data_IF_044202747051
#
_entry.id   IF_044202747051
#
_cell.length_a   1.000
_cell.length_b   1.000
_cell.length_c   1.000
_cell.angle_alpha   90.00
_cell.angle_beta   90.00
_cell.angle_gamma   90.00
#
_symmetry.space_group_name_H-M   'P 1'
#
loop_
_entity.id
_entity.type
_entity.pdbx_description
1 polymer ?
#
# COMPACT_ATOMS: atom_id res chain seq x y z
N UNK A 1 -15.00 -11.25 16.88
CA UNK A 1 -14.60 -11.20 16.29
C UNK A 1 -14.37 -9.61 16.51
N UNK A 2 -12.75 -9.86 15.78
CA UNK A 2 -12.68 -8.33 15.69
C UNK A 2 -12.92 -7.15 14.95
N UNK A 3 -13.07 -6.08 15.46
CA UNK A 3 -13.68 -5.07 14.86
C UNK A 3 -12.76 -4.80 13.20
N UNK A 4 -13.27 -4.30 12.22
CA UNK A 4 -12.20 -4.16 11.34
C UNK A 4 -12.17 -2.60 11.28
N UNK A 5 -10.61 -2.65 10.53
CA UNK A 5 -10.01 -0.99 10.44
C UNK A 5 -10.51 -0.34 9.91
N UNK A 6 -11.17 -0.65 8.52
CA UNK A 6 -11.61 -0.83 7.05
C UNK A 6 -12.81 -1.27 6.47
N UNK A 7 -13.86 -0.79 6.76
CA UNK A 7 -15.04 -1.01 5.82
C UNK A 7 -15.08 -0.13 4.51
N UNK A 8 -15.54 -1.00 3.14
CA UNK A 8 -15.75 -0.55 2.15
C UNK A 8 -17.52 -1.32 2.05
N UNK A 9 -18.13 -0.45 1.49
CA UNK A 9 -19.49 -0.67 1.76
C UNK A 9 -20.38 -0.46 -0.02
N UNK A 10 -20.98 -1.15 -0.79
CA UNK A 10 -21.37 -0.39 -2.21
C UNK A 10 -20.61 0.20 -3.00
N UNK A 11 -19.20 -0.21 -2.46
CA UNK A 11 -18.23 0.96 -3.51
C UNK A 11 -18.42 0.77 -4.70
N UNK A 12 -18.95 1.51 -5.96
CA UNK A 12 -18.64 1.79 -7.28
C UNK A 12 -17.79 2.69 -7.67
N UNK A 13 -16.42 2.67 -8.85
CA UNK A 13 -15.84 3.73 -9.12
C UNK A 13 -15.83 3.66 -10.99
N UNK A 14 -16.12 4.64 -11.52
CA UNK A 14 -16.15 5.23 -12.76
C UNK A 14 -15.20 5.82 -13.23
N UNK A 15 -14.22 5.59 -14.23
CA UNK A 15 -13.81 6.55 -15.16
C UNK A 15 -14.63 6.78 -16.08
N UNK A 16 -14.79 8.58 -16.38
CA UNK A 16 -16.09 9.07 -16.93
C UNK A 16 -16.94 8.10 -17.19
N UNK A 17 -17.63 7.71 -17.97
CA UNK A 17 -18.82 6.66 -18.03
C UNK A 17 -18.79 5.14 -17.91
N UNK A 18 -17.13 4.76 -17.86
CA UNK A 18 -16.52 3.44 -17.58
C UNK A 18 -17.05 3.02 -16.13
N UNK A 19 -17.73 2.05 -15.87
CA UNK A 19 -17.57 1.70 -14.48
C UNK A 19 -16.60 0.21 -14.23
N UNK A 20 -15.60 0.79 -13.11
CA UNK A 20 -14.42 -0.05 -13.02
C UNK A 20 -14.35 -1.07 -11.51
N UNK A 21 -15.48 -0.37 -10.61
CA UNK A 21 -15.66 -1.28 -9.65
C UNK A 21 -17.25 -1.38 -9.78
N UNK A 22 -18.02 -2.09 -9.16
CA UNK A 22 -19.35 -2.54 -9.35
C UNK A 22 -19.84 -2.80 -7.75
N UNK A 23 -20.03 -1.97 -6.77
CA UNK A 23 -20.94 -1.93 -5.73
C UNK A 23 -20.46 -3.06 -4.57
N UNK A 24 -18.73 -3.04 -4.63
CA UNK A 24 -18.11 -3.87 -3.75
C UNK A 24 -17.94 -3.62 -2.49
N UNK A 25 -18.16 -4.41 -1.84
CA UNK A 25 -18.42 -4.89 0.10
C UNK A 25 -17.69 -5.50 0.76
N UNK A 26 -16.46 -5.32 1.16
CA UNK A 26 -15.82 -5.98 1.87
C UNK A 26 -14.86 -5.21 3.32
N UNK A 27 -14.87 -6.17 4.31
CA UNK A 27 -14.27 -5.96 5.27
C UNK A 27 -12.29 -5.69 5.43
N UNK A 28 -11.60 -4.94 6.58
CA UNK A 28 -10.84 -6.07 6.58
C UNK A 28 -10.07 -5.45 8.09
N UNK A 29 -9.63 -6.67 8.69
CA UNK A 29 -9.21 -6.71 9.71
C UNK A 29 -7.86 -6.29 10.00
N UNK A 30 -7.55 -5.79 11.40
CA UNK A 30 -6.45 -5.35 11.57
C UNK A 30 -5.06 -5.97 11.21
N UNK A 31 -4.01 -5.78 11.28
CA UNK A 31 -3.16 -6.43 11.36
C UNK A 31 -2.84 -8.08 10.64
N UNK A 32 -3.42 -7.99 9.48
CA UNK A 32 -4.07 -9.12 8.31
C UNK A 32 -3.37 -8.58 6.93
N UNK A 33 -2.44 -9.78 6.22
CA UNK A 33 -2.23 -9.11 5.00
C UNK A 33 -3.87 -9.45 4.24
N UNK A 34 -4.03 -8.86 3.36
CA UNK A 34 -5.55 -9.33 2.35
C UNK A 34 -4.85 -9.05 0.65
N UNK A 35 -4.96 -10.23 0.63
CA UNK A 35 -4.61 -9.92 -0.93
C UNK A 35 -5.53 -10.06 -2.05
N UNK A 36 -5.86 -8.57 -2.88
CA UNK A 36 -6.09 -8.51 -4.17
C UNK A 36 -6.26 -9.24 -4.94
N UNK A 37 -6.77 -10.26 -5.93
CA UNK A 37 -6.41 -11.19 -6.79
C UNK A 37 -7.46 -10.92 -8.27
N UNK A 38 -6.68 -11.41 -9.34
CA UNK A 38 -7.53 -11.63 -10.12
C UNK A 38 -6.85 -10.90 -11.45
N UNK A 39 -7.89 -11.00 -12.75
CA UNK A 39 -7.23 -10.39 -14.00
C UNK A 39 -6.74 -8.98 -14.49
N UNK A 40 -5.74 -8.72 -15.39
CA UNK A 40 -5.47 -7.53 -15.44
C UNK A 40 -6.46 -6.85 -15.73
N UNK A 41 -7.08 -5.41 -15.16
CA UNK A 41 -8.52 -4.59 -15.54
C UNK A 41 -9.74 -4.69 -14.78
N UNK A 42 -9.64 -5.87 -13.45
CA UNK A 42 -10.50 -6.33 -12.99
C UNK A 42 -10.90 -4.94 -11.80
N UNK A 43 -10.24 -4.12 -11.29
CA UNK A 43 -10.73 -2.83 -10.52
C UNK A 43 -9.48 -3.05 -9.39
N UNK A 44 -8.84 -4.13 -9.13
CA UNK A 44 -8.05 -4.00 -7.54
C UNK A 44 -7.29 -2.79 -7.60
N UNK A 45 -6.42 -2.20 -8.51
CA UNK A 45 -5.58 -1.11 -8.15
C UNK A 45 -6.26 0.10 -7.86
N UNK A 46 -7.57 -0.02 -8.92
CA UNK A 46 -8.81 1.34 -8.55
C UNK A 46 -9.45 0.76 -7.06
N UNK A 47 -9.73 -0.04 -6.53
CA UNK A 47 -10.00 -0.34 -5.08
C UNK A 47 -8.90 0.68 -4.04
N UNK A 48 -7.40 -0.05 -4.48
CA UNK A 48 -6.81 0.98 -3.40
C UNK A 48 -6.71 2.06 -3.41
N UNK A 49 -6.44 2.82 -4.99
CA UNK A 49 -6.89 4.28 -5.27
C UNK A 49 -8.13 4.82 -4.65
N UNK A 50 -9.10 4.07 -4.67
CA UNK A 50 -10.44 4.68 -3.24
C UNK A 50 -10.05 4.72 -2.39
N UNK A 51 -9.83 3.38 -1.72
CA UNK A 51 -9.25 3.66 -0.43
C UNK A 51 -8.51 4.79 0.20
N UNK A 52 -7.40 5.11 -0.38
CA UNK A 52 -6.23 6.28 0.22
C UNK A 52 -6.76 7.53 -0.74
N UNK A 53 -7.81 7.97 -1.47
CA UNK A 53 -8.44 9.13 -2.66
C UNK A 53 -7.34 9.48 -3.41
N UNK A 54 -6.20 8.70 -3.80
CA UNK A 54 -5.24 9.15 -5.05
C UNK A 54 -6.37 9.31 -6.54
N UNK A 55 -7.24 8.49 -6.30
CA UNK A 55 -8.54 8.61 -7.52
C UNK A 55 -9.07 9.81 -7.77
N UNK A 56 -9.54 10.50 -6.54
CA UNK A 56 -9.72 12.53 -6.68
C UNK A 56 -8.91 12.71 -7.21
N UNK A 57 -7.65 12.40 -7.62
CA UNK A 57 -6.61 13.45 -8.45
C UNK A 57 -7.25 13.16 -9.78
N UNK A 58 -7.49 12.64 -10.35
CA UNK A 58 -8.30 12.59 -11.43
C UNK A 58 -9.67 12.69 -11.82
N UNK A 59 -10.07 13.86 -12.26
CA UNK A 59 -11.40 14.68 -12.13
C UNK A 59 -12.10 13.54 -13.30
N UNK A 60 -11.72 13.04 -13.88
CA UNK A 60 -12.52 12.04 -14.85
C UNK A 60 -12.66 10.47 -13.91
N UNK A 61 -12.58 10.23 -12.73
CA UNK A 61 -12.80 9.60 -11.24
C UNK A 61 -14.35 10.25 -10.65
N UNK A 62 -15.07 9.36 -10.67
CA UNK A 62 -16.25 9.26 -9.55
C UNK A 62 -16.36 8.25 -8.91
N UNK A 63 -16.34 8.41 -7.40
CA UNK A 63 -16.87 7.60 -6.47
C UNK A 63 -17.99 7.43 -6.22
N UNK A 64 -19.34 6.35 -5.95
CA UNK A 64 -20.44 6.17 -5.46
C UNK A 64 -20.11 4.78 -3.92
N UNK A 65 -20.99 5.18 -3.03
CA UNK A 65 -20.95 4.48 -2.16
C UNK A 65 -19.97 4.93 -0.73
N UNK A 66 -19.66 3.64 0.17
CA UNK A 66 -18.96 4.86 1.63
C UNK A 66 -17.60 3.66 1.37
N UNK A 67 -16.51 4.54 2.21
CA UNK A 67 -15.22 3.79 2.91
C UNK A 67 -15.13 3.91 4.09
N UNK A 68 -15.22 3.45 4.80
CA UNK A 68 -15.46 4.02 6.60
C UNK A 68 -13.82 3.13 7.18
N UNK A 69 -12.88 4.11 8.17
CA UNK A 69 -11.70 4.30 8.31
C UNK A 69 -12.50 4.45 9.59
N UNK A 70 -11.88 3.91 10.59
CA UNK A 70 -11.89 4.29 12.29
C UNK A 70 -13.47 4.83 12.54
N UNK A 71 -14.20 4.54 12.28
CA UNK A 71 -15.76 4.50 12.04
C UNK A 71 -15.88 5.86 11.53
N UNK A 72 -15.46 6.64 10.46
CA UNK A 72 -15.58 7.68 10.05
C UNK A 72 -15.35 7.43 8.05
N UNK A 73 -16.45 7.91 7.33
CA UNK A 73 -16.45 7.86 6.27
C UNK A 73 -15.38 8.56 5.31
N UNK A 74 -14.70 8.42 4.71
CA UNK A 74 -13.32 9.11 4.19
C UNK A 74 -13.92 9.95 3.09
N UNK A 75 -14.66 10.05 2.55
CA UNK A 75 -15.54 10.38 1.31
C UNK A 75 -16.28 11.80 1.70
N UNK A 76 -16.51 12.06 3.53
CA UNK A 76 -17.07 13.17 3.84
C UNK A 76 -16.34 14.13 3.46
N UNK A 77 -16.91 15.47 3.37
CA UNK A 77 -16.37 16.80 2.73
C UNK A 77 -15.68 17.25 4.45
N UNK A 78 -15.64 16.86 5.35
CA UNK A 78 -14.61 17.14 6.63
C UNK A 78 -13.58 16.39 6.61
N UNK A 79 -13.40 15.15 5.48
CA UNK A 79 -12.38 14.37 5.60
C UNK A 79 -11.02 15.11 5.07
N UNK A 80 -10.09 15.79 6.00
CA UNK A 80 -8.56 15.64 5.67
C UNK A 80 -7.76 14.41 5.07
N UNK A 81 -7.92 14.94 3.72
CA UNK A 81 -6.97 13.58 2.70
C UNK A 81 -5.28 13.84 3.06
N UNK A 82 -5.30 14.68 3.48
CA UNK A 82 -3.24 14.59 3.47
C UNK A 82 -2.99 13.83 5.09
N UNK A 83 -3.92 14.01 6.07
CA UNK A 83 -3.86 13.16 7.39
C UNK A 83 -4.27 11.36 6.79
N UNK A 84 -5.34 11.67 6.07
CA UNK A 84 -5.72 9.89 5.24
C UNK A 84 -4.45 9.14 5.14
N UNK A 85 -3.81 10.28 4.29
CA UNK A 85 -2.81 9.54 3.54
C UNK A 85 -1.50 9.32 4.18
N UNK A 86 -1.34 10.23 5.19
CA UNK A 86 -0.23 9.70 6.06
C UNK A 86 -0.63 8.38 6.65
N UNK A 87 -2.24 8.12 7.68
CA UNK A 87 -3.19 6.57 8.34
C UNK A 87 -2.87 5.97 7.43
N UNK A 88 -2.92 5.81 6.31
CA UNK A 88 -3.11 4.73 4.72
C UNK A 88 -2.11 5.34 3.80
N UNK A 89 -1.04 4.93 3.81
CA UNK A 89 0.55 4.59 3.12
C UNK A 89 0.27 3.84 1.96
N UNK A 90 0.78 4.15 0.93
CA UNK A 90 1.00 3.44 -0.69
C UNK A 90 2.29 3.37 -1.31
N UNK A 91 2.19 2.23 -1.75
CA UNK A 91 3.74 1.38 -2.12
C UNK A 91 3.04 1.30 -3.81
N UNK A 92 3.62 2.12 -4.42
CA UNK A 92 3.51 1.76 -6.49
C UNK A 92 4.01 0.91 -6.99
N UNK A 93 3.06 0.07 -8.27
CA UNK A 93 3.70 -0.74 -9.47
C UNK A 93 5.03 -0.23 -9.33
N UNK A 94 5.44 0.72 -9.99
CA UNK A 94 6.16 1.36 -10.28
C UNK A 94 7.31 1.77 -9.16
N UNK A 95 8.49 1.76 -8.99
CA UNK A 95 9.43 2.24 -7.98
C UNK A 95 9.37 4.06 -8.15
N UNK A 96 9.47 4.88 -7.54
CA UNK A 96 8.98 6.16 -7.47
C UNK A 96 9.83 7.02 -6.35
N UNK A 97 11.01 6.80 -6.33
CA UNK A 97 11.88 7.51 -5.38
C UNK A 97 12.17 9.00 -5.81
N UNK A 98 11.89 9.74 -4.99
CA UNK A 98 12.12 11.41 -5.30
C UNK A 98 13.23 11.51 -5.94
N UNK A 99 13.85 12.54 -6.75
CA UNK A 99 15.18 12.37 -7.30
C UNK A 99 15.80 13.60 -6.28
N UNK A 100 15.63 13.04 -4.75
CA UNK A 100 16.33 13.25 -3.95
C UNK A 100 17.17 12.02 -3.35
N UNK A 101 18.40 12.52 -2.43
CA UNK A 101 19.10 11.27 -1.75
C UNK A 101 17.99 10.32 -1.09
N UNK A 102 18.89 8.60 -0.88
CA UNK A 102 18.07 7.64 0.05
C UNK A 102 17.38 8.32 1.46
N UNK A 103 18.36 9.11 2.42
CA UNK A 103 17.68 9.64 3.19
C UNK A 103 17.12 10.94 3.34
N UNK A 104 16.73 11.50 2.36
CA UNK A 104 15.61 12.59 1.85
C UNK A 104 14.36 12.04 1.48
N UNK A 105 14.58 10.44 0.18
CA UNK A 105 13.19 10.07 0.29
C UNK A 105 12.82 9.21 1.37
N UNK A 106 13.33 8.71 2.67
CA UNK A 106 12.71 8.41 4.11
C UNK A 106 12.29 9.46 4.42
N UNK A 107 13.35 10.67 4.40
CA UNK A 107 12.24 11.45 5.79
C UNK A 107 11.32 12.40 4.93
N UNK A 108 10.85 12.22 4.06
CA UNK A 108 10.28 13.70 3.25
C UNK A 108 9.17 13.46 3.92
N UNK A 109 8.36 12.31 4.32
CA UNK A 109 6.68 12.32 4.80
C UNK A 109 7.05 13.14 6.22
N UNK A 110 8.55 12.67 7.05
CA UNK A 110 8.63 13.03 8.31
C UNK A 110 8.50 14.50 8.29
N UNK A 111 9.57 15.11 7.19
CA UNK A 111 9.89 16.51 7.03
C UNK A 111 8.84 17.71 6.88
N UNK A 112 7.53 17.16 6.16
CA UNK A 112 6.63 17.59 5.66
C UNK A 112 5.48 17.90 6.75
N UNK A 113 5.43 16.69 7.49
CA UNK A 113 4.66 16.82 8.72
C UNK A 113 5.20 17.46 10.01
N UNK A 114 6.46 18.26 9.85
CA UNK A 114 6.58 19.32 10.50
C UNK A 114 7.78 18.37 11.47
N UNK A 115 8.54 17.38 11.41
CA UNK A 115 9.75 17.02 12.15
C UNK A 115 10.84 17.43 11.90
N UNK A 116 11.43 17.93 12.66
CA UNK A 116 12.69 18.94 12.43
C UNK A 116 14.10 18.51 13.20
N UNK A 117 13.47 17.40 14.17
CA UNK A 117 14.55 17.08 14.92
C UNK A 117 15.21 15.81 14.39
N UNK A 118 16.57 16.05 14.26
CA UNK A 118 17.99 15.41 13.54
C UNK A 118 18.15 13.89 13.81
N UNK A 119 17.88 13.92 15.30
CA UNK A 119 17.59 12.67 15.79
C UNK A 119 16.51 11.91 15.44
N UNK A 120 15.40 12.03 16.20
CA UNK A 120 14.04 11.49 15.21
C UNK A 120 14.13 11.15 14.11
N UNK A 121 14.79 11.65 13.30
CA UNK A 121 15.44 12.11 11.43
C UNK A 121 16.20 10.68 11.49
N UNK A 122 17.13 10.81 11.95
CA UNK A 122 18.16 9.34 11.92
C UNK A 122 17.57 7.92 12.46
N UNK A 123 16.78 7.90 13.55
CA UNK A 123 16.21 7.04 14.12
C UNK A 123 15.40 6.34 13.33
N UNK A 124 14.41 6.97 12.56
CA UNK A 124 13.26 7.03 11.17
C UNK A 124 14.31 6.28 10.15
N UNK A 125 14.71 7.31 9.63
CA UNK A 125 15.63 6.28 8.71
C UNK A 125 16.20 4.63 8.64
N UNK A 126 17.04 4.67 9.79
CA UNK A 126 17.94 3.82 10.38
C UNK A 126 16.65 2.43 10.39
N UNK A 127 15.23 2.33 11.23
CA UNK A 127 14.47 2.19 12.09
C UNK A 127 13.75 1.57 10.04
N UNK A 128 13.40 2.25 9.36
CA UNK A 128 12.78 2.15 7.97
C UNK A 128 13.27 1.10 7.27
N UNK A 129 14.82 1.74 7.19
CA UNK A 129 15.23 1.38 5.71
C UNK A 129 15.86 -0.57 6.66
N UNK A 130 15.94 -0.47 7.65
CA UNK A 130 15.51 -1.97 8.29
C UNK A 130 14.55 -2.70 7.84
N UNK A 131 13.72 -1.95 8.44
CA UNK A 131 12.03 -2.96 8.54
C UNK A 131 12.27 -2.92 6.80
N UNK A 132 12.92 -2.30 6.13
CA UNK A 132 12.49 -2.41 4.53
C UNK A 132 13.31 -3.26 4.13
N UNK A 133 14.33 -4.16 4.62
CA UNK A 133 15.21 -4.84 4.88
C UNK A 133 16.09 -4.45 3.68
N UNK A 134 16.32 -3.79 3.84
CA UNK A 134 17.76 -2.30 2.38
C UNK A 134 18.65 -1.56 3.68
N UNK A 135 18.77 -1.75 4.94
CA UNK A 135 19.31 -1.36 5.42
C UNK A 135 21.24 -1.45 5.19
N UNK A 136 21.55 -2.75 5.46
CA UNK A 136 22.92 -2.82 5.38
C UNK A 136 23.30 -2.89 4.07
N UNK A 137 22.63 -2.68 2.80
CA UNK A 137 23.11 -2.11 1.23
C UNK A 137 23.01 -0.81 0.89
N UNK A 138 22.80 0.24 1.87
CA UNK A 138 22.49 1.58 1.55
C UNK A 138 23.19 2.43 2.80
N UNK A 139 23.72 2.18 4.03
CA UNK A 139 23.60 2.45 5.51
C UNK A 139 24.78 3.71 5.20
N UNK A 140 25.92 3.23 4.26
CA UNK A 140 27.26 3.57 3.93
C UNK A 140 27.17 4.96 2.84
N UNK A 141 25.75 4.70 2.38
CA UNK A 141 25.62 5.81 1.09
C UNK A 141 24.08 6.60 1.20
N UNK A 142 23.44 6.58 2.63
CA UNK A 142 22.59 7.19 2.62
C UNK A 142 22.49 8.60 2.02
N UNK A 143 23.46 9.86 1.63
CA UNK A 143 22.78 10.38 1.15
C UNK A 143 23.17 10.63 -0.25
N UNK A 144 23.83 9.23 -1.20
CA UNK A 144 23.44 9.14 -2.54
C UNK A 144 21.88 9.25 -2.94
N UNK A 145 22.28 9.69 -4.78
CA UNK A 145 20.86 9.75 -5.05
C UNK A 145 20.10 8.55 -5.32
N UNK A 146 19.07 8.43 -4.47
CA UNK A 146 17.93 6.92 -4.90
C UNK A 146 17.42 6.33 -6.37
N UNK A 147 18.15 7.39 -7.28
CA UNK A 147 17.61 6.89 -8.63
C UNK A 147 18.85 6.66 -9.26
N UNK A 148 20.32 6.27 -9.04
CA UNK A 148 20.67 5.66 -8.81
C UNK A 148 21.24 4.25 -8.59
N UNK A 149 19.85 3.44 -7.33
CA UNK A 149 19.60 2.59 -6.99
C UNK A 149 19.33 1.44 -8.39
N UNK A 150 19.41 -0.07 -7.55
CA UNK A 150 18.58 -0.78 -8.75
C UNK A 150 17.14 -1.03 -8.40
N UNK A 151 16.36 -1.29 -9.65
CA UNK A 151 14.95 -1.18 -9.39
C UNK A 151 14.08 -1.90 -8.05
N UNK A 152 15.05 -3.02 -7.28
CA UNK A 152 14.47 -3.68 -6.25
C UNK A 152 15.18 -3.18 -4.81
N UNK A 153 16.11 -2.64 -5.48
CA UNK A 153 16.68 -1.34 -3.73
C UNK A 153 15.77 -0.41 -3.83
N UNK A 154 14.89 0.24 -5.27
CA UNK A 154 14.43 1.81 -5.31
C UNK A 154 13.29 1.20 -4.60
N UNK A 155 12.86 -0.42 -4.56
CA UNK A 155 11.02 -0.22 -4.89
C UNK A 155 11.50 -0.23 -2.78
N UNK A 156 12.05 -1.03 -2.36
CA UNK A 156 12.37 -1.25 -0.70
C UNK A 156 12.66 0.25 0.03
N UNK A 157 13.53 1.49 -0.66
CA UNK A 157 13.41 2.59 -0.57
C UNK A 157 11.81 3.31 -0.29
N UNK A 158 11.08 2.97 -1.61
CA UNK A 158 9.33 3.39 -1.35
C UNK A 158 9.08 2.93 -0.63
N UNK A 159 8.84 1.22 0.02
CA UNK A 159 8.83 0.91 1.62
C UNK A 159 9.17 1.51 2.28
N UNK A 160 10.85 1.84 2.59
CA UNK A 160 10.95 1.98 3.78
C UNK A 160 10.12 3.85 3.86
N UNK A 161 10.60 4.55 2.90
CA UNK A 161 9.83 5.49 2.67
C UNK A 161 8.32 6.06 3.66
N UNK A 162 7.46 4.97 3.20
CA UNK A 162 6.15 4.65 3.54
C UNK A 162 5.79 4.23 5.26
N UNK A 163 6.86 3.37 5.16
CA UNK A 163 6.72 2.92 6.77
C UNK A 163 7.51 3.59 7.55
N UNK A 164 8.04 5.09 7.46
CA UNK A 164 8.48 6.34 8.00
C UNK A 164 7.62 7.02 8.76
N UNK A 165 6.73 7.42 7.94
CA UNK A 165 5.71 7.58 8.60
C UNK A 165 4.44 6.93 9.98
N UNK A 166 5.08 5.96 10.09
CA UNK A 166 4.30 4.64 10.71
C UNK A 166 2.62 4.47 10.67
N UNK A 167 2.61 4.24 8.94
CA UNK A 167 0.96 4.30 8.47
C UNK A 167 0.39 3.04 9.87
N UNK A 168 -1.51 2.86 9.40
CA UNK A 168 -1.98 2.24 10.04
C UNK A 168 -2.56 0.58 9.26
N UNK A 169 -2.60 1.40 7.78
CA UNK A 169 -2.59 0.61 6.54
C UNK A 169 -1.63 1.07 5.76
N UNK A 170 -1.26 -0.05 5.01
CA UNK A 170 -0.29 -0.53 3.69
C UNK A 170 -0.76 -0.88 2.47
N UNK A 171 -1.00 0.20 1.18
CA UNK A 171 -1.44 -0.17 0.19
C UNK A 171 -0.61 -0.64 -0.68
N UNK A 172 -0.32 -1.92 -1.20
CA UNK A 172 0.32 -2.41 -2.40
C UNK A 172 0.00 -2.54 -3.70
N UNK A 173 0.45 -1.89 -4.14
CA UNK A 173 -0.22 -2.26 -5.92
C UNK A 173 1.29 -2.92 -6.80
N UNK A 174 0.68 -4.22 -6.88
CA UNK A 174 1.62 -4.97 -7.60
C UNK A 174 3.33 -4.92 -7.13
N UNK A 175 3.35 -4.62 -5.77
CA UNK A 175 5.08 -4.02 -5.61
C UNK A 175 6.25 -4.96 -6.08
N UNK A 176 6.15 -5.91 -6.60
CA UNK A 176 6.97 -7.35 -7.19
C UNK A 176 7.09 -7.42 -8.54
N UNK A 177 5.92 -6.71 -9.12
CA UNK A 177 5.78 -7.07 -10.54
C UNK A 177 7.03 -6.70 -11.23
N UNK A 178 7.93 -5.50 -11.48
CA UNK A 178 8.89 -5.09 -12.34
C UNK A 178 9.82 -5.39 -11.42
N UNK A 179 10.14 -6.44 -10.61
CA UNK A 179 11.31 -6.89 -9.93
C UNK A 179 12.11 -8.33 -10.83
N UNK A 180 13.56 -8.44 -10.39
CA UNK A 180 14.03 -9.77 -10.64
C UNK A 180 13.08 -10.99 -9.44
N UNK A 181 13.19 -12.60 -9.42
CA UNK A 181 12.91 -13.52 -8.28
C UNK A 181 13.62 -12.91 -7.05
N UNK A 182 14.80 -12.39 -7.12
CA UNK A 182 15.63 -12.51 -5.70
C UNK A 182 15.18 -11.27 -4.95
N UNK A 183 15.26 -10.26 -5.94
CA UNK A 183 14.18 -8.83 -5.46
C UNK A 183 13.10 -9.20 -4.41
N UNK A 184 12.06 -9.67 -5.62
CA UNK A 184 10.96 -10.00 -5.44
C UNK A 184 10.64 -10.56 -3.73
N UNK A 185 11.36 -11.91 -3.70
CA UNK A 185 11.88 -12.84 -2.45
C UNK A 185 11.40 -11.47 -1.21
N UNK A 186 13.15 -10.75 -1.35
CA UNK A 186 13.46 -9.89 -0.18
C UNK A 186 11.75 -8.64 -0.13
N UNK A 187 11.70 -8.68 -0.76
CA UNK A 187 10.06 -7.79 -0.87
C UNK A 187 9.07 -8.60 -0.22
N UNK A 188 8.64 -9.70 -0.81
CA UNK A 188 7.75 -10.75 0.36
C UNK A 188 8.08 -11.12 1.59
N UNK A 189 9.08 -11.55 1.73
CA UNK A 189 10.12 -11.72 3.05
C UNK A 189 10.11 -10.53 4.15
N UNK A 190 10.45 -9.27 3.63
CA UNK A 190 10.37 -8.06 4.12
C UNK A 190 8.15 -7.77 4.83
N UNK A 191 7.40 -7.80 3.71
CA UNK A 191 6.01 -7.40 3.90
C UNK A 191 5.58 -8.49 5.37
N UNK A 192 5.88 -9.82 5.12
CA UNK A 192 5.51 -11.07 5.99
C UNK A 192 5.89 -10.54 7.59
N UNK A 193 7.39 -10.56 7.48
CA UNK A 193 7.53 -10.24 8.73
C UNK A 193 7.20 -8.59 9.57
N UNK A 194 5.92 -8.06 8.35
CA UNK A 194 5.48 -6.43 8.99
C UNK A 194 4.26 -6.87 9.42
N UNK A 195 3.58 -8.31 9.29
CA UNK A 195 1.92 -8.18 9.20
C UNK A 195 1.74 -8.31 10.57
N UNK A 196 2.47 -8.40 11.45
CA UNK A 196 1.91 -8.39 12.95
C UNK A 196 1.98 -6.64 13.19
N UNK A 197 2.60 -5.76 12.68
CA UNK A 197 2.16 -4.39 13.20
C UNK A 197 1.55 -3.67 11.95
N UNK A 198 1.22 -4.33 10.78
CA UNK A 198 0.60 -3.08 9.64
C UNK A 198 -0.62 -4.29 9.40
N UNK A 199 -1.53 -3.59 8.93
CA UNK A 199 -2.88 -3.97 8.48
C UNK A 199 -2.27 -4.06 6.53
N UNK A 200 -2.24 -5.08 5.98
CA UNK A 200 -1.52 -4.63 4.25
C UNK A 200 -2.71 -5.13 3.53
N UNK A 201 -3.06 -4.51 2.40
CA UNK A 201 -3.98 -5.01 1.14
C UNK A 201 -2.95 -4.15 0.05
N UNK A 202 -2.48 -5.98 -0.40
CA UNK A 202 -1.63 -6.47 -1.05
C UNK A 202 -2.37 -6.66 -2.92
N UNK A 203 -2.34 -6.09 -3.91
CA UNK A 203 -2.76 -6.64 -5.30
C UNK A 203 -1.51 -7.37 -5.83
N UNK A 204 -2.03 -8.35 -6.62
CA UNK A 204 -0.85 -9.13 -6.88
C UNK A 204 -1.65 -10.05 -8.03
N UNK A 205 -0.65 -10.39 -9.21
CA UNK A 205 -1.34 -11.42 -10.37
C UNK A 205 -0.16 -12.65 -9.82
N UNK A 206 0.31 -12.77 -8.83
CA UNK A 206 0.53 -14.13 -8.83
C UNK A 206 0.14 -15.01 -8.01
N UNK A 207 -1.39 -15.47 -8.01
CA UNK A 207 -1.69 -16.55 -6.91
C UNK A 207 -0.29 -17.10 -5.78
N UNK A 208 0.29 -17.52 -6.10
CA UNK A 208 1.63 -18.11 -5.03
C UNK A 208 1.99 -17.56 -4.55
N UNK A 209 2.18 -16.14 -4.57
CA UNK A 209 2.57 -14.90 -3.83
C UNK A 209 1.44 -14.87 -2.59
N UNK A 210 -0.08 -14.88 -3.21
CA UNK A 210 -1.18 -14.69 -2.51
C UNK A 210 -1.36 -15.34 -1.36
N UNK A 211 -1.36 -16.59 -1.96
CA UNK A 211 -1.44 -18.71 -1.10
C UNK A 211 -0.35 -18.08 0.17
N UNK A 212 0.98 -17.62 0.08
CA UNK A 212 2.23 -17.69 0.66
C UNK A 212 2.50 -16.57 1.72
N UNK A 213 1.39 -15.65 1.73
CA UNK A 213 1.46 -14.27 2.81
C UNK A 213 0.65 -13.64 2.87
N UNK A 214 -0.39 -13.66 2.68
CA UNK A 214 -1.37 -13.18 2.64
C UNK A 214 -2.54 -14.42 4.13
N UNK A 215 -3.40 -13.99 4.88
CA UNK A 215 -4.17 -14.63 5.49
C UNK A 215 -5.77 -14.49 5.14
N UNK A 216 -6.10 -13.90 3.98
CA UNK A 216 -7.51 -13.61 3.48
C UNK A 216 -7.15 -13.37 2.03
N UNK A 217 -7.59 -13.45 1.18
CA UNK A 217 -8.09 -13.18 -0.19
C UNK A 217 -9.39 -12.72 -0.75
N UNK A 218 -9.16 -11.86 -1.93
CA UNK A 218 -10.38 -11.66 -2.40
C UNK A 218 -10.14 -11.65 -4.40
N UNK A 219 -10.94 -12.13 -4.69
CA UNK A 219 -10.88 -12.43 -6.18
C UNK A 219 -12.33 -11.42 -6.75
N UNK A 220 -11.34 -10.76 -7.97
CA UNK A 220 -11.82 -9.56 -8.74
C UNK A 220 -11.91 -10.19 -9.97
N UNK A 221 -12.76 -10.06 -10.47
CA UNK A 221 -13.62 -10.41 -12.06
C UNK A 221 -14.23 -9.24 -12.58
N UNK A 222 -14.21 -8.49 -13.79
CA UNK A 222 -14.57 -7.11 -14.26
C UNK A 222 -15.23 -6.40 -13.49
N UNK A 223 -14.74 -6.05 -12.24
CA UNK A 223 -14.96 -4.97 -11.43
C UNK A 223 -15.41 -5.45 -10.35
N UNK A 224 -16.15 -6.83 -10.08
CA UNK A 224 -17.13 -7.69 -9.55
C UNK A 224 -15.76 -8.18 -8.22
N UNK A 225 -16.14 -8.19 -6.96
CA UNK A 225 -15.97 -8.78 -5.93
C UNK A 225 -16.70 -10.37 -5.98
N UNK A 226 -15.98 -11.38 -6.14
CA UNK A 226 -16.37 -12.56 -6.62
C UNK A 226 -16.46 -13.35 -5.60
N UNK A 227 -15.22 -13.66 -4.55
CA UNK A 227 -15.02 -14.39 -3.92
C UNK A 227 -14.74 -13.86 -2.58
N UNK A 228 -14.43 -13.74 -1.48
CA UNK A 228 -13.89 -13.12 -0.29
C UNK A 228 -13.56 -13.98 1.04
N UNK A 229 -12.54 -14.48 1.10
CA UNK A 229 -12.26 -15.68 2.60
C UNK A 229 -11.26 -15.75 2.93
N UNK A 230 -10.90 -16.74 3.86
CA UNK A 230 -9.49 -16.91 4.37
C UNK A 230 -8.77 -17.26 3.31
N UNK A 231 -7.30 -17.27 3.01
CA UNK A 231 -6.51 -17.97 1.83
C UNK A 231 -6.43 -19.01 1.82
N UNK A 232 -6.67 -20.13 3.09
CA UNK A 232 -6.89 -21.11 2.81
C UNK A 232 -7.48 -22.19 2.31
N UNK A 233 -8.95 -21.34 2.86
CA UNK A 233 -10.28 -21.92 2.22
C UNK A 233 -10.09 -21.61 -0.05
N UNK A 234 -9.66 -20.56 -0.39
CA UNK A 234 -9.55 -19.99 -1.75
C UNK A 234 -8.16 -20.99 -2.65
N UNK A 235 -7.60 -21.33 -1.84
CA UNK A 235 -6.35 -22.45 -2.70
C UNK A 235 -6.45 -23.52 -1.94
#
# INVERSE_FOLDING_TARGET
MTEPILQVKDLSVYYNKKKALNSVSLDFTPKEITALIGPSGSGKSTLLKAINRTGDLNHEVTTTGTVIYNGHNIYSPRTDTVELRKEIGMVFQQPNPFPMSIYDNVTYGLMINGVKDKQVLDEAVETSLKNASIWDEVKDRLHDSAIGLSGGQQQRVCVARVLATSPKIILLDEPTSALDPISAGKIEETLYGLKDRYTMLLVTRSMQQASRISDRTAFFLDGDLIEYDDTSKIF
#
